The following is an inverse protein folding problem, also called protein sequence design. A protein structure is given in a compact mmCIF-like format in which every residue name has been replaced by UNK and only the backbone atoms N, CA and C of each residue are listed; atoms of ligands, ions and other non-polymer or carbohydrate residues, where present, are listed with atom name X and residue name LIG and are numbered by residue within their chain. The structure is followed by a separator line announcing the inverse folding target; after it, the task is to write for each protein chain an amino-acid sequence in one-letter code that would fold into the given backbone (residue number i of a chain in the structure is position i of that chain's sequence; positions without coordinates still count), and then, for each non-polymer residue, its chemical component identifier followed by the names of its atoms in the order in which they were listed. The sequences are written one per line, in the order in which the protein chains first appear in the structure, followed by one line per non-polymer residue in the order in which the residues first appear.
data_IF_637571625292
#
_entry.id   IF_637571625292
#
_cell.length_a   1.000
_cell.length_b   1.000
_cell.length_c   1.000
_cell.angle_alpha   90.00
_cell.angle_beta   90.00
_cell.angle_gamma   90.00
#
_symmetry.space_group_name_H-M   'P 1'
#
loop_
_entity.id
_entity.type
_entity.pdbx_description
1 polymer ?
#
# COMPACT_ATOMS: atom_id res chain seq x y z
N UNK A 1 3.54 12.71 11.20
CA UNK A 1 4.82 12.72 10.63
C UNK A 1 4.93 11.10 11.15
N UNK A 2 5.19 9.79 10.08
CA UNK A 2 5.15 8.74 9.91
C UNK A 2 6.52 7.80 9.92
N UNK A 3 7.13 7.74 11.24
CA UNK A 3 9.05 7.12 10.56
C UNK A 3 8.61 5.99 10.68
N UNK A 4 8.80 4.63 9.97
CA UNK A 4 8.70 3.10 10.54
C UNK A 4 10.14 2.58 9.71
N UNK A 5 11.22 2.48 11.21
CA UNK A 5 12.01 2.29 11.30
C UNK A 5 12.41 0.77 11.79
N UNK A 6 12.84 -0.05 10.69
CA UNK A 6 13.70 -1.78 10.90
C UNK A 6 15.16 -1.01 11.27
N UNK A 7 15.55 -1.35 12.28
CA UNK A 7 16.85 -1.58 13.01
C UNK A 7 17.85 -2.54 11.81
N UNK A 8 17.54 -3.56 11.58
CA UNK A 8 18.23 -4.64 10.81
C UNK A 8 18.13 -4.72 9.86
N UNK A 9 17.32 -4.34 8.77
CA UNK A 9 17.39 -3.82 7.48
C UNK A 9 16.95 -2.68 7.21
N UNK A 10 17.31 -1.84 6.72
CA UNK A 10 17.82 -0.30 6.59
C UNK A 10 16.69 -0.08 4.98
N UNK A 11 15.48 0.17 5.53
CA UNK A 11 14.17 0.96 4.95
C UNK A 11 13.81 1.57 5.47
N UNK A 12 13.38 2.93 5.24
CA UNK A 12 12.85 4.03 5.57
C UNK A 12 11.59 4.73 5.03
N UNK A 13 10.59 4.52 5.60
CA UNK A 13 9.32 5.38 4.76
C UNK A 13 8.77 6.72 5.16
N UNK A 14 9.00 7.43 4.25
CA UNK A 14 9.12 8.95 4.55
C UNK A 14 8.16 9.46 3.94
N UNK A 15 7.07 10.80 3.68
CA UNK A 15 5.84 11.33 3.57
C UNK A 15 6.57 11.80 1.76
N UNK A 16 7.39 11.59 1.30
CA UNK A 16 8.43 12.18 -0.15
C UNK A 16 8.93 10.50 -0.83
N UNK A 17 9.79 9.71 0.21
CA UNK A 17 10.62 9.14 -0.35
C UNK A 17 10.14 7.51 0.04
N UNK A 18 10.25 6.79 -0.47
CA UNK A 18 10.78 5.05 0.08
C UNK A 18 11.86 4.82 -0.04
N UNK A 19 12.67 4.46 0.67
CA UNK A 19 13.93 3.97 0.84
C UNK A 19 14.24 2.81 1.21
N UNK A 20 15.27 1.51 0.55
CA UNK A 20 15.55 0.36 0.78
C UNK A 20 16.83 0.05 0.55
N UNK A 21 17.44 -0.74 1.19
CA UNK A 21 19.33 -0.69 1.04
C UNK A 21 19.94 -0.01 -0.02
N UNK A 22 19.21 -0.58 -1.47
CA UNK A 22 20.14 -0.04 -2.78
C UNK A 22 19.17 0.74 -3.28
N UNK A 23 17.95 1.19 -3.19
CA UNK A 23 17.18 1.32 -4.28
C UNK A 23 15.89 2.67 -3.49
N UNK A 24 15.80 3.17 -4.32
CA UNK A 24 14.80 4.63 -3.87
C UNK A 24 13.66 4.96 -4.63
N UNK A 25 12.12 5.29 -4.12
CA UNK A 25 11.05 5.32 -5.30
C UNK A 25 10.44 6.38 -3.97
N UNK A 26 10.47 8.01 -5.45
CA UNK A 26 9.32 8.75 -4.98
C UNK A 26 8.33 8.45 -4.86
N UNK A 27 7.33 8.57 -3.31
CA UNK A 27 5.73 8.64 -3.57
C UNK A 27 5.16 9.20 -4.31
N UNK A 28 5.21 10.45 -5.45
CA UNK A 28 4.49 10.63 -6.43
C UNK A 28 4.86 8.96 -7.63
N UNK A 29 5.86 8.71 -7.74
CA UNK A 29 5.76 7.80 -8.47
C UNK A 29 5.16 6.28 -8.47
N UNK A 30 5.10 5.98 -7.17
CA UNK A 30 4.51 5.06 -6.62
C UNK A 30 3.22 4.22 -7.22
N UNK A 31 3.43 3.75 -8.23
CA UNK A 31 1.95 3.32 -8.69
C UNK A 31 0.75 2.39 -8.08
N UNK A 32 1.55 1.26 -7.37
CA UNK A 32 0.56 0.52 -6.63
C UNK A 32 1.49 -0.38 -5.08
N UNK A 33 0.90 -0.52 -4.17
CA UNK A 33 1.95 -1.38 -3.36
C UNK A 33 1.00 -2.78 -3.07
N UNK A 34 1.81 -3.44 -3.06
CA UNK A 34 1.78 -5.17 -2.47
C UNK A 34 2.22 -5.70 -2.22
N UNK A 35 1.49 -6.78 -1.20
CA UNK A 35 1.75 -8.00 -0.23
C UNK A 35 1.66 -9.18 0.01
N UNK A 36 2.72 -9.51 0.29
CA UNK A 36 2.79 -11.44 0.03
C UNK A 36 3.54 -12.21 1.38
N UNK A 37 2.68 -12.72 2.01
CA UNK A 37 2.72 -13.94 3.12
C UNK A 37 2.67 -15.43 2.85
N UNK A 38 3.81 -16.17 3.31
CA UNK A 38 3.14 -17.51 3.28
C UNK A 38 2.61 -17.85 4.56
N UNK A 39 1.66 -18.74 4.63
CA UNK A 39 0.80 -19.47 6.08
C UNK A 39 1.69 -19.39 6.97
N UNK A 40 3.06 -19.35 7.40
CA UNK A 40 3.73 -19.55 8.24
C UNK A 40 4.03 -17.85 8.41
N UNK A 41 4.36 -17.47 7.49
CA UNK A 41 4.64 -15.78 7.75
C UNK A 41 3.34 -15.23 8.50
N UNK A 42 2.14 -15.17 8.12
CA UNK A 42 0.72 -15.07 8.68
C UNK A 42 0.40 -14.92 9.89
N UNK A 43 0.72 -16.80 9.95
CA UNK A 43 0.86 -16.88 11.60
C UNK A 43 1.63 -16.31 12.53
N UNK A 44 2.90 -15.67 12.30
CA UNK A 44 4.12 -15.35 12.82
C UNK A 44 4.00 -13.17 12.21
N UNK A 45 2.74 -13.33 11.84
CA UNK A 45 3.00 -11.57 11.55
C UNK A 45 3.56 -11.27 10.50
N UNK A 46 4.45 -11.69 10.02
CA UNK A 46 5.46 -11.21 8.96
C UNK A 46 5.28 -11.54 7.43
N UNK A 47 5.87 -10.64 6.70
CA UNK A 47 5.14 -10.41 5.14
C UNK A 47 6.67 -9.36 4.31
N UNK A 48 6.16 -9.73 3.07
CA UNK A 48 6.81 -8.92 2.71
C UNK A 48 5.79 -8.29 1.49
N UNK A 49 6.35 -6.39 1.29
CA UNK A 49 5.95 -5.44 0.65
C UNK A 49 6.87 -5.08 -0.74
N UNK A 50 5.97 -4.91 -1.33
CA UNK A 50 6.37 -4.30 -2.63
C UNK A 50 6.02 -3.33 -2.82
N UNK A 51 6.69 -2.41 -3.51
CA UNK A 51 6.28 -1.12 -3.89
C UNK A 51 6.49 -0.70 -5.30
N UNK A 52 5.55 -0.65 -6.24
CA UNK A 52 5.69 -0.37 -8.01
C UNK A 52 6.07 0.99 -8.13
N UNK A 53 6.73 1.53 -9.40
CA UNK A 53 6.70 2.90 -9.97
C UNK A 53 5.91 2.59 -11.43
N UNK A 54 5.34 3.53 -11.43
CA UNK A 54 4.62 4.02 -12.79
C UNK A 54 6.12 3.89 -14.15
N UNK A 55 7.46 3.74 -13.75
CA UNK A 55 8.36 3.34 -14.83
C UNK A 55 8.38 1.71 -14.75
N UNK A 56 7.64 1.29 -14.18
CA UNK A 56 7.75 -0.68 -14.10
C UNK A 56 8.75 -0.87 -13.09
N UNK A 57 9.39 -0.52 -12.26
CA UNK A 57 10.47 -0.46 -11.41
C UNK A 57 10.04 -1.07 -10.04
N UNK A 58 10.28 -1.75 -8.88
CA UNK A 58 9.82 -2.23 -8.01
C UNK A 58 10.97 -2.43 -6.55
N UNK A 59 10.63 -1.87 -5.45
CA UNK A 59 11.46 -1.93 -4.26
C UNK A 59 10.43 -2.74 -3.74
N UNK A 60 11.32 -3.33 -2.38
CA UNK A 60 10.94 -4.55 -1.95
C UNK A 60 11.36 -4.37 -0.23
N UNK A 61 10.14 -4.04 1.30
CA UNK A 61 10.93 -5.19 2.32
C UNK A 61 10.77 -6.00 2.39
N UNK A 62 11.43 -6.91 2.50
CA UNK A 62 11.52 -8.36 3.10
C UNK A 62 11.68 -9.17 4.68
N UNK A 63 10.98 -9.29 4.86
CA UNK A 63 10.50 -10.02 5.76
C UNK A 63 10.16 -8.93 7.14
N UNK A 64 9.15 -8.34 6.95
CA UNK A 64 8.87 -6.77 7.29
C UNK A 64 7.80 -7.48 8.31
N UNK A 65 7.75 -6.93 9.73
CA UNK A 65 6.64 -7.18 10.74
C UNK A 65 5.29 -6.56 10.89
N UNK A 66 4.03 -7.00 10.56
CA UNK A 66 2.72 -6.05 10.50
C UNK A 66 2.81 -5.67 8.78
N UNK A 67 2.92 -5.97 7.75
CA UNK A 67 3.45 -6.14 6.83
C UNK A 67 2.02 -4.74 6.69
N UNK A 68 0.61 -5.17 7.04
CA UNK A 68 -0.24 -4.64 6.70
C UNK A 68 -0.45 -3.36 6.73
N UNK A 69 0.45 -2.74 8.23
CA UNK A 69 0.33 -1.28 8.40
C UNK A 69 1.44 -0.44 7.67
N UNK A 70 2.51 -1.16 7.05
CA UNK A 70 3.48 -0.47 5.79
C UNK A 70 2.18 -0.56 4.98
N UNK A 71 1.57 -1.26 4.24
CA UNK A 71 0.69 -1.12 3.51
C UNK A 71 -0.19 0.30 3.30
N UNK A 72 -0.89 0.15 4.62
CA UNK A 72 -2.26 1.01 4.75
C UNK A 72 -1.17 2.60 4.86
N UNK A 73 -0.03 2.48 5.47
CA UNK A 73 0.69 3.58 5.63
C UNK A 73 1.36 4.55 4.23
N UNK A 74 1.35 3.41 3.17
CA UNK A 74 2.20 3.61 2.17
C UNK A 74 1.14 4.23 0.91
N UNK A 75 -0.09 3.93 1.17
CA UNK A 75 -1.08 4.38 0.70
C UNK A 75 -1.81 5.84 1.27
N UNK A 76 -1.76 5.56 2.26
CA UNK A 76 -1.95 7.00 3.16
C UNK A 76 -0.86 8.36 2.93
N UNK A 77 -0.03 7.91 2.59
CA UNK A 77 1.02 9.13 1.99
C UNK A 77 1.50 9.19 0.90
N UNK A 78 0.66 8.63 0.08
CA UNK A 78 0.23 9.20 -1.28
C UNK A 78 -1.19 9.90 -2.12
N UNK A 79 -1.57 10.12 -0.54
CA UNK A 79 -3.17 10.50 -0.42
C UNK A 79 -4.09 9.48 -1.29
N UNK A 80 -3.80 8.21 -1.18
CA UNK A 80 -4.73 7.02 -2.02
C UNK A 80 -5.10 6.64 -0.23
N UNK A 81 -6.45 6.86 -0.48
CA UNK A 81 -7.59 6.33 0.75
C UNK A 81 -7.37 5.29 1.23
N UNK A 82 -6.78 5.11 2.55
CA UNK A 82 -6.65 3.72 2.82
C UNK A 82 -7.42 2.90 2.88
N UNK A 83 -8.70 3.03 2.36
CA UNK A 83 -9.61 1.50 2.21
C UNK A 83 -9.77 0.95 0.38
N UNK A 84 -8.38 1.48 -0.36
CA UNK A 84 -8.49 0.86 -1.25
C UNK A 84 -8.27 -0.81 -1.18
N UNK A 85 -8.43 -1.54 0.10
CA UNK A 85 -7.72 -3.01 0.17
C UNK A 85 -9.08 -3.73 -0.40
N UNK A 86 -10.23 -3.02 -0.59
CA UNK A 86 -11.43 -3.99 -1.37
C UNK A 86 -12.33 -3.09 -2.14
N UNK A 87 -12.22 -3.17 -3.17
CA UNK A 87 -12.51 -3.16 -4.54
C UNK A 87 -13.91 -3.64 -3.95
N UNK A 88 -15.31 -2.67 -3.95
CA UNK A 88 -16.60 -2.97 -4.12
C UNK A 88 -17.01 -3.00 -5.24
N UNK A 89 -18.30 -3.40 -5.42
CA UNK A 89 -18.98 -3.27 -6.28
C UNK A 89 -20.71 -2.07 -6.44
N UNK A 90 -20.82 -1.06 -7.55
CA UNK A 90 -22.11 -0.22 -7.10
C UNK A 90 -23.26 -1.31 -7.38
N UNK A 91 -24.02 -1.46 -5.97
CA UNK A 91 -25.11 -1.81 -6.26
C UNK A 91 -26.20 -1.15 -7.17
N UNK A 92 -26.00 0.10 -7.56
CA UNK A 92 -27.15 0.68 -8.87
C UNK A 92 -26.35 0.61 -10.20
N UNK A 93 -24.52 0.65 -10.32
CA UNK A 93 -24.36 0.95 -11.74
C UNK A 93 -23.68 -0.14 -11.96
N UNK A 94 -23.32 -1.26 -10.87
CA UNK A 94 -22.02 -2.12 -10.85
C UNK A 94 -20.75 -1.70 -11.23
N UNK A 95 -20.15 -0.62 -10.96
CA UNK A 95 -19.11 -0.10 -11.48
C UNK A 95 -18.28 -0.33 -9.96
N UNK A 96 -17.01 -0.67 -10.75
CA UNK A 96 -15.97 -1.03 -9.27
C UNK A 96 -15.68 0.23 -8.60
N UNK A 97 -15.70 0.51 -7.32
CA UNK A 97 -15.85 1.48 -6.34
C UNK A 97 -14.27 0.99 -5.01
N UNK A 98 -13.35 1.87 -5.14
CA UNK A 98 -12.44 2.25 -4.21
C UNK A 98 -13.05 1.76 -2.80
N UNK A 99 -12.70 1.01 -2.19
CA UNK A 99 -13.16 0.85 -0.51
C UNK A 99 -13.11 1.76 -0.03
N UNK A 100 -14.14 2.42 0.82
CA UNK A 100 -14.05 3.47 1.74
C UNK A 100 -14.32 4.96 0.74
N UNK A 101 -15.11 4.36 -0.33
CA UNK A 101 -15.84 5.99 -1.28
C UNK A 101 -17.11 5.65 -0.28
N UNK A 102 -17.42 6.63 -0.07
CA UNK A 102 -19.22 6.94 0.52
C UNK A 102 -19.88 7.00 -0.75
N UNK A 103 -19.44 7.88 -1.85
CA UNK A 103 -20.46 7.74 -2.96
C UNK A 103 -19.26 7.29 -4.06
N UNK A 104 -20.21 6.95 -4.96
CA UNK A 104 -20.08 6.18 -6.49
C UNK A 104 -19.64 6.86 -7.41
N UNK A 105 -18.23 7.11 -7.73
CA UNK A 105 -17.81 8.11 -8.72
C UNK A 105 -18.67 8.06 -10.00
N UNK A 106 -19.37 7.26 -10.42
CA UNK A 106 -19.93 6.59 -12.15
C UNK A 106 -21.18 7.12 -12.08
N UNK A 107 -22.10 7.06 -10.70
CA UNK A 107 -23.21 7.15 -10.77
C UNK A 107 -23.90 8.31 -9.71
N UNK A 108 -22.79 8.67 -8.37
CA UNK A 108 -23.17 9.46 -7.42
C UNK A 108 -24.20 8.81 -6.45
N UNK A 109 -24.50 7.29 -6.54
CA UNK A 109 -25.16 6.80 -5.43
C UNK A 109 -24.50 6.38 -4.28
N UNK A 110 -24.92 6.35 -3.69
CA UNK A 110 -24.38 5.83 -2.12
C UNK A 110 -23.67 4.19 -2.56
N UNK A 111 -22.28 4.42 -1.81
CA UNK A 111 -21.85 2.68 -1.71
C UNK A 111 -22.26 1.84 -0.49
#
# INVERSE_FOLDING_TARGET
MSLIVDKERKYYLTNRRIIAHNSTLLVPDLSSVRMEQSRLGRFRGVGNVYFDSREGRWIAFKHVKEPNLIVHSSMSLRGIPAGATGMVFCNYCGSRIPGGATKCPNCGADV
#
